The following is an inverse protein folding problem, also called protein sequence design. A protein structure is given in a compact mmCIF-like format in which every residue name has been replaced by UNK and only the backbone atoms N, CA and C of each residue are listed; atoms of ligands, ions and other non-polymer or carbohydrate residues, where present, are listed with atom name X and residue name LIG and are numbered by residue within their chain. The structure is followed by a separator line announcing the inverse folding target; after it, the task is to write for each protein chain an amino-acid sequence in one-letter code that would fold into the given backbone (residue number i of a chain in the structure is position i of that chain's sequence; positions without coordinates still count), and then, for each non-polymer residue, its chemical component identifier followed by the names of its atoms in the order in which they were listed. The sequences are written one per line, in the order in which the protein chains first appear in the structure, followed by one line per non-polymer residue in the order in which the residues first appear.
data_IF_334528609329
#
_entry.id   IF_334528609329
#
_cell.length_a   1.000
_cell.length_b   1.000
_cell.length_c   1.000
_cell.angle_alpha   90.00
_cell.angle_beta   90.00
_cell.angle_gamma   90.00
#
_symmetry.space_group_name_H-M   'P 1'
#
loop_
_entity.id
_entity.type
_entity.pdbx_description
1 polymer ?
#
# COMPACT_ATOMS: atom_id res chain seq x y z
N UNK A 1 -3.85 -19.66 -11.33
CA UNK A 1 -3.02 -18.66 -10.52
C UNK A 1 -4.51 -17.56 -10.69
N UNK A 2 -4.67 -16.87 -8.96
CA UNK A 2 -5.54 -15.79 -9.94
C UNK A 2 -5.74 -14.76 -9.95
N UNK A 3 -6.43 -13.57 -10.60
CA UNK A 3 -6.41 -12.18 -11.53
C UNK A 3 -5.07 -11.25 -10.64
N UNK A 4 -5.20 -11.17 -9.34
CA UNK A 4 -4.52 -10.68 -8.60
C UNK A 4 -2.63 -11.01 -8.53
N UNK A 5 -2.99 -12.22 -7.94
CA UNK A 5 -1.17 -13.16 -8.37
C UNK A 5 -0.82 -13.10 -9.78
N UNK A 6 -1.66 -13.12 -11.24
CA UNK A 6 -1.04 -13.02 -12.42
C UNK A 6 -0.57 -11.95 -13.01
N UNK A 7 -1.53 -10.74 -12.00
CA UNK A 7 -0.48 -9.00 -12.13
C UNK A 7 0.22 -9.18 -11.41
N UNK A 8 0.26 -9.08 -9.92
CA UNK A 8 1.33 -9.10 -9.57
C UNK A 8 2.91 -9.95 -10.00
N UNK A 9 2.48 -10.69 -10.46
CA UNK A 9 3.80 -11.61 -11.20
C UNK A 9 4.16 -10.71 -12.50
N UNK A 10 3.66 -10.10 -13.11
CA UNK A 10 3.27 -9.57 -14.46
C UNK A 10 3.29 -10.56 -15.68
N UNK A 11 2.33 -11.13 -15.37
CA UNK A 11 1.87 -12.05 -16.40
C UNK A 11 0.92 -11.35 -17.50
N UNK A 12 -0.39 -10.53 -16.56
CA UNK A 12 -1.20 -10.16 -16.98
C UNK A 12 -1.28 -8.66 -17.28
N UNK A 13 -1.48 -7.62 -17.77
CA UNK A 13 -1.90 -6.31 -17.12
C UNK A 13 -3.36 -6.44 -16.62
N UNK A 14 -3.25 -4.86 -15.92
CA UNK A 14 -4.92 -4.64 -15.06
C UNK A 14 -5.56 -4.23 -16.25
N UNK A 15 -6.92 -4.01 -15.36
CA UNK A 15 -8.73 -4.10 -16.79
C UNK A 15 -7.86 -2.82 -17.56
N UNK A 16 -7.24 -1.80 -17.02
CA UNK A 16 -6.88 -0.69 -18.33
C UNK A 16 -5.66 -0.95 -18.90
N UNK A 17 -5.31 -2.12 -19.59
CA UNK A 17 -4.18 -2.42 -20.22
C UNK A 17 -2.60 -2.13 -19.38
N UNK A 18 -2.26 -1.81 -18.16
CA UNK A 18 -1.61 -1.27 -17.70
C UNK A 18 -0.85 -2.09 -17.16
N UNK A 19 0.86 -3.00 -17.30
CA UNK A 19 1.45 -4.00 -16.92
C UNK A 19 1.87 -3.41 -15.62
N UNK A 20 2.63 -4.16 -14.97
CA UNK A 20 3.13 -3.94 -13.56
C UNK A 20 4.28 -3.40 -13.66
N UNK A 21 5.18 -3.68 -14.84
CA UNK A 21 6.24 -3.20 -14.71
C UNK A 21 6.30 -1.51 -15.50
N UNK A 22 5.29 -1.21 -16.06
CA UNK A 22 4.95 0.57 -16.68
C UNK A 22 4.82 0.96 -15.38
N UNK A 23 3.94 0.44 -14.19
CA UNK A 23 3.35 1.30 -13.45
C UNK A 23 4.32 1.21 -12.46
N UNK A 24 5.31 0.42 -12.07
CA UNK A 24 6.86 0.45 -11.04
C UNK A 24 7.41 1.35 -11.96
N UNK A 25 7.44 1.93 -13.10
CA UNK A 25 8.79 2.97 -13.45
C UNK A 25 7.92 4.12 -13.17
N UNK A 26 6.73 4.48 -12.72
CA UNK A 26 5.67 5.68 -12.38
C UNK A 26 6.55 6.92 -11.08
N UNK A 27 7.17 7.78 -12.03
CA UNK A 27 7.51 8.90 -10.92
C UNK A 27 6.74 9.48 -10.04
N UNK A 28 7.22 10.58 -9.50
CA UNK A 28 6.15 11.07 -7.86
C UNK A 28 4.97 12.21 -8.33
N UNK A 29 5.28 12.43 -10.01
CA UNK A 29 4.11 13.13 -10.49
C UNK A 29 3.13 12.18 -10.85
N UNK A 30 3.29 11.34 -11.13
CA UNK A 30 2.15 10.05 -12.13
C UNK A 30 1.82 9.42 -10.67
N UNK A 31 2.56 9.53 -9.41
CA UNK A 31 1.62 8.32 -8.12
C UNK A 31 1.19 9.80 -7.23
N UNK A 32 1.46 11.00 -7.40
CA UNK A 32 0.54 11.78 -6.96
C UNK A 32 -0.99 12.04 -7.45
N UNK A 33 -1.23 12.24 -8.70
CA UNK A 33 -1.96 12.21 -9.52
C UNK A 33 -2.89 11.37 -10.45
N UNK A 34 -2.69 9.79 -10.53
CA UNK A 34 -3.32 8.79 -10.56
C UNK A 34 -3.39 8.22 -9.75
N UNK A 35 -4.62 7.44 -9.17
CA UNK A 35 -5.26 7.27 -8.47
C UNK A 35 -6.04 5.66 -8.21
N UNK A 36 -5.82 5.12 -9.40
CA UNK A 36 -6.48 3.74 -10.29
C UNK A 36 -5.38 2.92 -9.76
N UNK A 37 -4.09 3.24 -10.07
CA UNK A 37 -2.97 2.32 -9.59
C UNK A 37 -3.14 1.73 -8.23
N UNK A 38 -3.39 2.46 -7.36
CA UNK A 38 -3.07 1.79 -5.97
C UNK A 38 -4.10 1.27 -5.54
N UNK A 39 -5.49 0.74 -6.38
CA UNK A 39 -5.98 -0.28 -6.47
C UNK A 39 -5.56 -1.03 -6.57
N UNK A 40 -4.80 -1.62 -7.74
CA UNK A 40 -4.14 -2.81 -8.60
C UNK A 40 -3.08 -3.16 -7.51
N UNK A 41 -2.69 -2.40 -7.27
CA UNK A 41 -0.87 -2.56 -6.33
C UNK A 41 -1.67 -2.80 -5.38
N UNK A 42 -2.31 -2.15 -4.65
CA UNK A 42 -2.99 -3.04 -3.40
C UNK A 42 -4.27 -3.60 -3.24
N UNK A 43 -5.05 -4.69 -3.72
CA UNK A 43 -6.24 -4.69 -3.39
C UNK A 43 -6.62 -5.46 -2.19
N UNK A 44 -7.71 -5.33 -1.76
CA UNK A 44 -8.25 -5.45 -0.77
C UNK A 44 -9.58 -5.73 -0.53
N UNK A 45 -9.90 -6.82 0.46
CA UNK A 45 -11.30 -7.32 0.57
C UNK A 45 -12.70 -6.51 0.16
N UNK A 46 -12.69 -5.56 0.68
CA UNK A 46 -13.71 -4.16 0.13
C UNK A 46 -13.91 -3.97 -1.06
N UNK A 47 -14.86 -3.32 -1.58
CA UNK A 47 -15.38 -2.62 -2.13
C UNK A 47 -15.95 -1.60 -2.22
N UNK A 48 -15.77 -0.13 -2.59
CA UNK A 48 -16.51 0.65 -2.79
C UNK A 48 -16.98 1.11 -4.14
N UNK A 49 -17.77 2.20 -4.64
CA UNK A 49 -18.00 2.54 -5.82
C UNK A 49 -17.10 2.67 -6.55
N UNK A 50 -16.13 3.34 -5.85
CA UNK A 50 -14.64 3.81 -6.62
C UNK A 50 -14.19 2.67 -6.82
N UNK A 51 -13.89 1.53 -6.13
CA UNK A 51 -12.94 0.41 -6.79
C UNK A 51 -13.88 -0.72 -7.73
N UNK A 52 -14.27 -0.28 -8.52
CA UNK A 52 -14.88 -1.55 -9.37
C UNK A 52 -13.85 -2.48 -10.38
N UNK A 53 -13.03 -1.46 -10.80
CA UNK A 53 -11.67 -2.26 -11.67
C UNK A 53 -11.32 -3.20 -11.48
N UNK A 54 -10.61 -2.88 -9.82
CA UNK A 54 -9.23 -3.95 -8.87
C UNK A 54 -10.18 -5.00 -8.35
N UNK A 55 -9.51 -6.29 -8.60
CA UNK A 55 -10.43 -7.25 -8.07
C UNK A 55 -9.63 -7.18 -7.21
N UNK A 56 -11.40 -7.86 -5.94
CA UNK A 56 -11.08 -8.11 -4.56
C UNK A 56 -10.45 -9.59 -4.16
N UNK A 57 -9.50 -9.46 -2.92
CA UNK A 57 -9.12 -10.26 -2.05
C UNK A 57 -9.97 -11.24 -2.14
N UNK A 58 -9.71 -12.58 -1.91
CA UNK A 58 -10.63 -13.60 -1.86
C UNK A 58 -9.65 -14.50 -1.21
N UNK A 59 -10.24 -15.22 -0.12
CA UNK A 59 -9.46 -16.42 0.47
C UNK A 59 -8.70 -17.30 -0.37
N UNK A 60 -9.08 -17.26 -1.94
CA UNK A 60 -8.00 -18.56 -2.30
C UNK A 60 -6.66 -17.23 -2.56
N UNK A 61 -7.25 -16.06 -2.78
CA UNK A 61 -5.81 -15.34 -2.99
C UNK A 61 -4.78 -15.45 -1.70
N UNK A 62 -5.46 -14.99 -0.69
CA UNK A 62 -4.92 -15.11 0.53
C UNK A 62 -4.21 -16.71 0.51
N UNK A 63 -4.95 -17.48 0.11
CA UNK A 63 -3.75 -19.18 0.20
C UNK A 63 -2.98 -18.76 -0.26
N UNK A 64 -2.66 -18.72 -1.94
CA UNK A 64 -1.89 -18.78 -2.81
C UNK A 64 -0.77 -17.82 -2.82
N UNK A 65 -0.58 -16.26 -1.97
CA UNK A 65 0.15 -15.67 -1.38
C UNK A 65 0.82 -16.32 0.09
N UNK A 66 -0.19 -16.90 0.76
CA UNK A 66 0.59 -17.57 1.68
C UNK A 66 1.56 -18.62 1.70
N UNK A 67 1.02 -19.45 0.21
CA UNK A 67 2.24 -20.19 -0.05
C UNK A 67 3.12 -19.81 -1.13
N UNK A 68 3.14 -18.70 -1.80
CA UNK A 68 4.67 -18.23 -2.68
C UNK A 68 5.37 -16.81 -2.02
N UNK A 69 6.36 -17.30 -1.69
CA UNK A 69 7.28 -16.28 -1.11
C UNK A 69 7.91 -15.23 -2.59
N UNK A 70 7.59 -15.50 -3.66
CA UNK A 70 7.77 -15.12 -4.68
C UNK A 70 6.79 -13.74 -4.90
N UNK A 71 5.57 -14.02 -5.09
CA UNK A 71 3.99 -13.29 -4.61
C UNK A 71 4.45 -12.18 -3.63
N UNK A 72 4.65 -12.48 -2.21
CA UNK A 72 4.80 -11.67 -1.45
C UNK A 72 5.88 -10.57 -1.92
N UNK A 73 6.80 -11.39 -2.03
CA UNK A 73 8.50 -10.49 -2.98
C UNK A 73 7.67 -9.66 -3.98
N UNK A 74 7.11 -10.04 -4.73
CA UNK A 74 6.77 -9.11 -5.38
C UNK A 74 5.91 -7.71 -5.36
N UNK A 75 4.76 -8.55 -4.39
CA UNK A 75 4.07 -7.14 -3.55
C UNK A 75 4.57 -6.60 -2.63
N UNK A 76 5.88 -6.49 -2.34
CA UNK A 76 6.70 -5.96 -1.44
C UNK A 76 7.59 -4.60 -2.47
N UNK A 77 7.82 -5.33 -3.59
CA UNK A 77 8.35 -4.56 -4.58
C UNK A 77 7.59 -3.04 -4.59
N UNK A 78 6.07 -3.11 -5.12
CA UNK A 78 5.15 -2.29 -4.97
C UNK A 78 5.19 -1.97 -3.96
N UNK A 79 5.49 -2.24 -2.60
CA UNK A 79 5.36 -1.46 -1.66
C UNK A 79 6.43 -0.26 -2.11
N UNK A 80 7.88 -1.13 -1.82
CA UNK A 80 9.43 0.11 -2.19
C UNK A 80 8.98 1.32 -3.04
N UNK A 81 8.31 1.27 -4.17
CA UNK A 81 8.00 2.47 -4.63
C UNK A 81 7.31 3.32 -4.26
N UNK A 82 6.21 2.75 -3.40
CA UNK A 82 5.30 3.44 -2.71
C UNK A 82 5.73 4.17 -1.40
N UNK A 83 6.68 3.47 -0.45
CA UNK A 83 7.70 4.11 0.69
C UNK A 83 8.83 5.30 0.38
N UNK A 84 8.73 5.19 -0.83
CA UNK A 84 9.81 5.90 -1.60
C UNK A 84 9.30 7.17 -1.64
N UNK A 85 8.23 7.03 -2.55
CA UNK A 85 7.12 8.61 -2.77
C UNK A 85 6.69 9.30 -1.01
N UNK A 86 6.54 8.49 -0.29
CA UNK A 86 5.85 8.73 0.91
C UNK A 86 7.18 9.27 1.53
N UNK A 87 8.09 9.76 1.29
CA UNK A 87 9.82 9.47 2.12
C UNK A 87 9.98 8.63 3.16
N UNK A 88 9.78 7.63 2.90
CA UNK A 88 9.93 6.50 3.76
C UNK A 88 10.34 5.05 2.95
N UNK A 89 11.14 4.41 3.66
CA UNK A 89 11.89 3.01 3.37
C UNK A 89 11.17 1.98 4.05
N UNK A 90 11.67 0.67 3.70
CA UNK A 90 12.02 -0.53 4.57
C UNK A 90 13.22 -1.48 4.45
N UNK A 91 13.68 -1.86 5.35
CA UNK A 91 15.02 -3.06 5.71
C UNK A 91 14.22 -4.39 6.29
N UNK A 92 14.04 -5.03 5.19
CA UNK A 92 13.27 -6.19 5.68
C UNK A 92 12.04 -5.63 5.86
N UNK A 93 11.72 -5.74 7.04
CA UNK A 93 10.24 -5.79 7.76
C UNK A 93 10.11 -4.51 8.13
N UNK A 94 11.13 -3.87 8.76
CA UNK A 94 11.65 -2.48 9.56
C UNK A 94 11.19 -1.48 8.47
N UNK A 95 10.11 -0.22 8.88
CA UNK A 95 9.97 0.83 8.42
C UNK A 95 10.18 1.91 9.05
N UNK A 96 11.13 3.10 8.44
CA UNK A 96 11.79 3.82 8.57
C UNK A 96 11.62 5.18 7.75
N UNK A 97 12.02 6.63 8.45
CA UNK A 97 12.03 7.59 7.21
C UNK A 97 14.47 8.06 7.46
N UNK A 98 14.80 8.52 6.77
CA UNK A 98 16.05 9.09 6.48
C UNK A 98 15.83 10.00 6.59
N UNK A 99 14.43 11.02 6.58
CA UNK A 99 14.83 12.50 6.62
C UNK A 99 14.12 12.86 7.69
N UNK A 100 14.52 14.32 8.60
CA UNK A 100 13.31 14.29 9.47
C UNK A 100 11.31 14.61 9.07
N UNK A 101 11.05 13.94 9.93
CA UNK A 101 9.28 13.41 9.67
C UNK A 101 9.11 15.11 9.77
N UNK A 102 8.56 15.71 8.67
CA UNK A 102 8.31 17.28 8.05
C UNK A 102 6.92 16.96 6.43
N UNK A 103 6.21 17.67 6.56
CA UNK A 103 5.30 17.80 5.36
C UNK A 103 6.33 18.22 4.37
N UNK A 104 7.30 18.61 3.96
CA UNK A 104 8.45 19.13 3.46
C UNK A 104 9.17 17.72 2.19
N UNK A 105 9.31 16.41 3.49
CA UNK A 105 10.23 15.40 3.06
C UNK A 105 8.79 14.50 3.08
N UNK A 106 7.92 14.50 3.83
CA UNK A 106 6.81 13.49 3.81
C UNK A 106 5.24 14.07 3.11
N UNK A 107 4.85 13.97 1.47
CA UNK A 107 3.65 14.38 1.47
C UNK A 107 2.61 13.88 2.31
N UNK A 108 2.12 12.95 2.78
CA UNK A 108 1.21 12.44 3.73
C UNK A 108 0.89 13.11 4.80
N UNK A 109 2.36 13.92 5.59
CA UNK A 109 2.27 14.74 6.58
C UNK A 109 0.91 16.05 6.62
N UNK A 110 1.10 16.52 5.39
CA UNK A 110 0.62 17.80 4.78
C UNK A 110 -0.74 17.53 5.70
N UNK A 111 -1.19 18.59 6.35
CA UNK A 111 -2.52 18.37 6.92
C UNK A 111 -3.53 18.42 5.97
N UNK A 112 -4.81 17.32 6.39
CA UNK A 112 -5.64 17.12 5.49
C UNK A 112 -5.30 16.56 4.44
N UNK A 113 -4.00 15.99 3.96
CA UNK A 113 -3.74 14.99 2.68
C UNK A 113 -4.35 14.04 2.24
N UNK A 114 -4.61 13.80 1.30
CA UNK A 114 -5.58 12.56 0.24
C UNK A 114 -4.61 11.33 0.44
N UNK A 115 -3.28 11.22 0.90
CA UNK A 115 -2.21 10.24 1.22
C UNK A 115 -2.39 9.93 2.59
N UNK A 116 -3.16 10.37 3.15
CA UNK A 116 -3.18 10.16 4.50
C UNK A 116 -4.45 8.72 4.49
N UNK A 117 -5.49 9.00 4.10
CA UNK A 117 -6.22 8.10 3.31
C UNK A 117 -5.74 6.59 2.45
N UNK A 118 -5.25 7.01 1.71
CA UNK A 118 -4.36 5.66 0.81
C UNK A 118 -3.96 5.10 1.25
N UNK A 119 -3.34 5.50 2.63
CA UNK A 119 -1.99 4.79 3.37
C UNK A 119 -2.86 3.59 3.95
N UNK A 120 -3.92 3.83 3.94
CA UNK A 120 -4.70 2.66 4.68
C UNK A 120 -4.56 1.20 3.65
N UNK A 121 -4.69 1.66 2.65
CA UNK A 121 -4.75 0.21 1.49
C UNK A 121 -3.67 -0.42 1.62
N UNK A 122 -2.55 0.15 1.54
CA UNK A 122 -1.60 -1.05 1.32
C UNK A 122 -1.04 -1.68 2.46
N UNK A 123 -1.94 -1.01 3.87
CA UNK A 123 -1.56 -1.26 5.17
C UNK A 123 -2.28 -3.04 4.85
N UNK A 124 -3.72 -2.67 4.67
CA UNK A 124 -4.63 -4.14 4.69
C UNK A 124 -4.14 -4.63 3.98
N UNK A 125 -3.85 -4.86 2.56
CA UNK A 125 -4.09 -5.87 1.19
C UNK A 125 -2.25 -6.20 1.76
N UNK A 126 -1.37 -5.44 2.25
CA UNK A 126 -0.13 -6.54 3.04
C UNK A 126 -0.55 -7.24 4.08
N UNK A 127 -1.54 -6.99 4.76
CA UNK A 127 -2.01 -7.73 6.34
C UNK A 127 -3.09 -9.24 5.56
N UNK A 128 -3.67 -8.70 4.02
CA UNK A 128 -4.64 -9.78 3.47
C UNK A 128 -3.54 -10.77 2.70
N UNK A 129 -2.24 -10.20 2.09
CA UNK A 129 -1.81 -10.90 1.25
C UNK A 129 -0.60 -11.62 1.58
N UNK A 130 -0.35 -12.14 3.03
CA UNK A 130 0.99 -13.16 3.54
C UNK A 130 2.01 -11.89 4.33
N UNK A 131 2.03 -10.50 4.05
CA UNK A 131 3.01 -9.84 4.58
C UNK A 131 2.52 -8.76 5.96
N UNK A 132 2.13 -10.02 6.21
CA UNK A 132 1.38 -9.47 7.97
C UNK A 132 2.28 -8.04 8.95
N UNK A 133 3.38 -8.79 9.48
CA UNK A 133 4.80 -8.11 10.08
C UNK A 133 4.51 -6.56 8.82
N UNK A 134 4.77 -6.92 8.02
CA UNK A 134 5.28 -5.35 7.48
C UNK A 134 4.18 -4.47 7.64
N UNK A 135 2.83 -4.97 7.62
CA UNK A 135 1.70 -4.33 7.26
C UNK A 135 1.57 -3.44 8.90
N UNK A 136 1.91 -4.77 9.71
CA UNK A 136 2.32 -3.97 11.24
C UNK A 136 2.68 -2.77 11.72
N UNK A 137 3.92 -2.90 11.30
CA UNK A 137 5.04 -2.17 11.27
C UNK A 137 5.21 -1.07 10.53
N UNK A 138 4.54 -1.16 9.23
CA UNK A 138 3.89 0.03 8.54
C UNK A 138 2.88 0.83 9.26
N UNK A 139 1.76 0.26 9.95
CA UNK A 139 1.18 0.63 10.53
C UNK A 139 1.49 1.08 11.98
N UNK A 140 2.24 0.99 12.86
CA UNK A 140 2.93 1.53 13.83
C UNK A 140 3.74 2.58 13.92
N UNK A 141 4.78 2.45 12.58
CA UNK A 141 5.36 3.77 12.43
C UNK A 141 4.62 4.83 11.74
N UNK A 142 2.74 4.56 11.43
CA UNK A 142 2.56 6.07 11.12
C UNK A 142 1.69 6.51 11.96
N UNK A 143 1.44 5.54 13.03
CA UNK A 143 0.69 6.51 13.76
C UNK A 143 2.02 6.95 15.13
N UNK A 144 2.92 6.16 15.03
CA UNK A 144 4.20 7.25 15.95
C UNK A 144 4.03 8.70 15.44
N UNK A 145 4.21 8.59 13.87
CA UNK A 145 4.71 9.71 13.31
C UNK A 145 4.03 11.05 13.28
N UNK A 146 2.67 10.24 13.29
CA UNK A 146 1.17 10.73 13.28
C UNK A 146 1.12 11.23 14.62
N UNK A 147 1.50 11.06 15.45
CA UNK A 147 1.30 11.32 17.21
C UNK A 147 2.44 12.19 17.46
N UNK A 148 3.94 11.94 16.82
CA UNK A 148 5.21 12.93 16.46
C UNK A 148 4.38 14.47 16.16
N UNK A 149 4.06 14.03 14.57
CA UNK A 149 3.73 15.11 14.37
C UNK A 149 2.82 16.29 14.71
N UNK A 150 1.58 15.48 14.75
CA UNK A 150 -0.04 16.18 15.26
C UNK A 150 -0.48 16.67 13.79
N UNK A 151 -0.20 16.35 12.42
CA UNK A 151 -0.90 16.81 11.54
C UNK A 151 -1.92 15.32 11.01
N UNK A 152 -2.07 14.21 11.64
CA UNK A 152 -2.85 13.05 11.35
C UNK A 152 -4.16 13.33 12.11
N UNK A 153 -5.10 13.51 11.73
CA UNK A 153 -6.24 12.84 12.60
C UNK A 153 -6.91 11.80 13.23
N UNK A 154 -7.16 11.91 14.40
CA UNK A 154 -7.54 10.34 15.26
C UNK A 154 -8.78 9.60 14.36
N UNK A 155 -9.44 9.91 13.56
CA UNK A 155 -10.43 9.30 12.42
C UNK A 155 -9.36 8.61 11.39
N UNK A 156 -8.35 9.45 11.12
CA UNK A 156 -7.25 8.32 9.72
C UNK A 156 -6.96 7.32 10.64
N UNK A 157 -5.98 7.66 12.23
CA UNK A 157 -5.13 6.65 12.60
C UNK A 157 -6.16 5.58 12.92
N UNK A 158 -7.59 5.79 13.44
CA UNK A 158 -8.38 5.01 13.33
C UNK A 158 -8.78 3.46 12.36
N UNK A 159 -8.71 4.38 10.88
CA UNK A 159 -8.55 3.40 9.72
C UNK A 159 -7.37 2.72 9.33
N UNK A 160 -5.95 3.09 9.97
CA UNK A 160 -4.78 2.45 9.97
C UNK A 160 -4.82 1.39 10.63
N UNK A 161 -5.53 1.54 11.94
CA UNK A 161 -5.24 0.35 13.33
C UNK A 161 -6.17 -0.70 12.54
N UNK A 162 -7.71 -0.08 11.67
CA UNK A 162 -8.78 -1.25 11.38
C UNK A 162 -7.90 -1.89 10.39
N UNK A 163 -6.81 -1.83 9.93
CA UNK A 163 -6.56 -2.01 8.29
C UNK A 163 -5.86 -3.30 8.48
N UNK A 164 -5.62 -3.64 10.01
CA UNK A 164 -4.92 -4.53 10.40
C UNK A 164 -5.50 -5.66 11.28
N UNK A 165 -6.88 -5.29 11.45
CA UNK A 165 -7.63 -6.25 12.48
C UNK A 165 -8.52 -7.38 11.13
N UNK A 166 -8.52 -8.58 11.93
CA UNK A 166 -8.78 -9.73 11.01
C UNK A 166 -10.55 -9.46 10.87
#
# INVERSE_FOLDING_TARGET
MSEIARFISGEVPDKFGRNIEQLLAYNHFWLEHDQKYIQVFFPIDEGTKFNQHAPLVTQEDRALFANSEELRTAHLQVLDLMLDFWGMQRDGNEISSLLPLSPANHVWLKNHDHNQLRLTRPIRSLYLLGNEEVATNLCDFLIASANETGSVSDKTVQYWRNAING
#
